data_IF_543564750608
#
_entry.id   IF_543564750608
#
_cell.length_a   1.000
_cell.length_b   1.000
_cell.length_c   1.000
_cell.angle_alpha   90.00
_cell.angle_beta   90.00
_cell.angle_gamma   90.00
#
_symmetry.space_group_name_H-M   'P 1'
#
loop_
_entity.id
_entity.type
_entity.pdbx_description
1 polymer ?
#
# COMPACT_ATOMS: atom_id res chain seq x y z
N UNK A 1 28.43 4.75 -25.74
CA UNK A 1 27.94 4.56 -24.12
C UNK A 1 26.64 4.67 -23.79
N UNK A 2 26.72 4.66 -23.27
CA UNK A 2 25.69 3.86 -22.51
C UNK A 2 24.77 4.49 -21.83
N UNK A 3 25.33 4.76 -20.44
CA UNK A 3 24.35 5.42 -19.89
C UNK A 3 24.43 6.55 -19.87
N UNK A 4 23.33 7.34 -19.21
CA UNK A 4 23.14 8.39 -19.15
C UNK A 4 23.27 8.85 -17.57
N UNK A 5 24.25 10.00 -16.91
CA UNK A 5 24.44 10.35 -15.96
C UNK A 5 23.09 10.17 -15.12
N UNK A 6 23.25 9.49 -13.87
CA UNK A 6 22.18 10.00 -12.93
C UNK A 6 22.84 11.17 -11.95
N UNK A 7 21.64 12.20 -11.99
CA UNK A 7 21.98 12.98 -11.26
C UNK A 7 21.49 12.92 -9.56
N UNK A 8 23.09 13.40 -8.53
CA UNK A 8 22.53 13.25 -7.31
C UNK A 8 21.47 13.51 -6.92
N UNK A 9 20.23 12.63 -6.00
CA UNK A 9 19.58 12.51 -5.44
C UNK A 9 18.35 12.29 -6.39
N UNK A 10 18.32 11.69 -7.57
CA UNK A 10 17.43 11.30 -8.48
C UNK A 10 16.78 10.41 -8.17
N UNK A 11 17.72 9.09 -7.93
CA UNK A 11 16.91 7.73 -7.25
C UNK A 11 16.29 7.96 -5.70
N UNK A 12 16.76 9.08 -5.44
CA UNK A 12 16.17 9.34 -3.78
C UNK A 12 14.89 9.75 -3.55
N UNK A 13 14.69 10.59 -5.05
CA UNK A 13 13.61 11.31 -5.15
C UNK A 13 12.79 10.11 -5.74
N UNK A 14 13.40 9.45 -6.51
CA UNK A 14 12.24 8.44 -7.20
C UNK A 14 11.53 7.28 -6.21
N UNK A 15 12.75 7.15 -5.36
CA UNK A 15 12.55 6.11 -4.38
C UNK A 15 11.24 6.94 -3.30
N UNK A 16 11.52 7.82 -2.85
CA UNK A 16 10.88 9.17 -1.86
C UNK A 16 9.57 9.25 -2.76
N UNK A 17 9.14 9.54 -4.06
CA UNK A 17 7.96 9.52 -5.00
C UNK A 17 7.07 8.00 -4.55
N UNK A 18 7.97 6.98 -4.67
CA UNK A 18 7.18 5.62 -5.10
C UNK A 18 7.21 5.28 -3.38
N UNK A 19 7.29 5.94 -2.04
CA UNK A 19 7.11 5.83 -0.73
C UNK A 19 5.42 6.15 -0.97
N UNK A 20 5.73 7.73 -1.04
CA UNK A 20 4.40 8.71 -0.76
C UNK A 20 3.39 7.86 -1.69
N UNK A 21 3.25 7.31 -3.04
CA UNK A 21 2.41 6.61 -3.57
C UNK A 21 1.53 5.24 -2.65
N UNK A 22 2.86 4.49 -2.03
CA UNK A 22 2.15 3.83 -1.26
C UNK A 22 1.38 4.01 -0.27
N UNK A 23 1.75 5.18 0.75
CA UNK A 23 1.14 5.60 1.77
C UNK A 23 -0.24 5.97 1.45
N UNK A 24 -0.13 6.84 -0.09
CA UNK A 24 -1.77 7.54 0.09
C UNK A 24 -2.33 6.11 -0.57
N UNK A 25 -1.67 4.99 -1.06
CA UNK A 25 -2.59 4.09 -1.44
C UNK A 25 -3.46 3.41 0.09
N UNK A 26 -2.54 3.31 0.65
CA UNK A 26 -2.68 2.79 2.33
C UNK A 26 -3.81 3.54 2.96
N UNK A 27 -3.73 5.06 2.93
CA UNK A 27 -4.85 5.78 3.02
C UNK A 27 -6.06 5.39 2.67
N UNK A 28 -5.90 5.42 0.96
CA UNK A 28 -7.31 5.29 0.53
C UNK A 28 -8.29 3.85 0.94
N UNK A 29 -7.22 2.77 1.00
CA UNK A 29 -7.64 1.56 1.55
C UNK A 29 -8.64 1.55 2.37
N UNK A 30 -7.55 2.50 3.84
CA UNK A 30 -8.18 2.12 5.33
C UNK A 30 -9.69 3.26 5.11
N UNK A 31 -9.54 4.11 4.41
CA UNK A 31 -11.06 4.88 3.85
C UNK A 31 -12.32 3.86 3.66
N UNK A 32 -11.43 3.16 2.47
CA UNK A 32 -12.72 2.39 1.92
C UNK A 32 -13.20 0.99 3.27
N UNK A 33 -12.28 0.95 3.59
CA UNK A 33 -12.61 -0.30 4.99
C UNK A 33 -13.58 0.47 5.62
N UNK A 34 -13.44 1.64 6.18
CA UNK A 34 -13.92 2.19 7.04
C UNK A 34 -15.56 2.87 6.43
N UNK A 35 -16.06 2.85 4.69
CA UNK A 35 -16.86 3.62 4.68
C UNK A 35 -17.85 2.14 4.41
N UNK A 36 -16.99 0.73 4.01
CA UNK A 36 -17.29 -0.52 4.01
C UNK A 36 -18.39 -0.81 5.50
N UNK A 37 -17.77 -0.24 5.99
CA UNK A 37 -17.91 -0.08 8.21
C UNK A 37 -17.29 -1.62 8.46
N UNK A 38 -15.97 -2.11 7.66
CA UNK A 38 -15.03 -3.00 8.27
C UNK A 38 -14.40 -2.93 9.59
N UNK A 39 -14.62 -3.30 10.09
CA UNK A 39 -13.38 -3.14 11.38
C UNK A 39 -11.59 -4.19 11.28
N UNK A 40 -10.77 -3.57 11.90
CA UNK A 40 -9.80 -4.15 11.39
C UNK A 40 -9.25 -5.99 11.73
N UNK A 41 -9.96 -6.52 12.40
CA UNK A 41 -10.52 -7.95 13.08
C UNK A 41 -11.01 -8.38 12.05
N UNK A 42 -12.27 -8.04 11.15
CA UNK A 42 -12.81 -8.64 10.33
C UNK A 42 -11.94 -8.25 8.93
N UNK A 43 -11.74 -7.56 8.94
CA UNK A 43 -10.38 -7.52 7.74
C UNK A 43 -9.22 -8.70 8.08
N UNK A 44 -8.67 -8.58 9.53
CA UNK A 44 -7.35 -9.53 9.21
C UNK A 44 -8.11 -10.75 9.11
N UNK A 45 -9.20 -11.59 9.89
CA UNK A 45 -9.94 -12.42 9.59
C UNK A 45 -10.14 -13.00 8.27
N UNK A 46 -10.25 -12.16 7.22
CA UNK A 46 -10.55 -12.31 5.71
C UNK A 46 -9.19 -12.73 4.88
N UNK A 47 -8.40 -11.53 5.34
CA UNK A 47 -6.95 -11.73 4.85
C UNK A 47 -6.16 -13.19 5.49
N UNK A 48 -7.10 -13.58 6.60
CA UNK A 48 -6.03 -14.80 7.12
C UNK A 48 -4.83 -13.75 7.88
N UNK A 49 -5.08 -13.28 8.86
CA UNK A 49 -4.00 -12.07 9.38
C UNK A 49 -3.93 -12.04 10.75
N UNK A 50 -3.41 -11.26 11.25
CA UNK A 50 -3.91 -10.56 12.84
C UNK A 50 -4.46 -9.23 12.67
N UNK A 51 -4.98 -8.83 13.90
CA UNK A 51 -5.33 -7.79 13.47
C UNK A 51 -4.47 -6.56 13.94
N UNK A 52 -3.30 -7.22 14.49
CA UNK A 52 -1.88 -6.09 14.76
C UNK A 52 -1.18 -6.04 13.71
N UNK A 53 -1.05 -7.32 12.65
CA UNK A 53 -0.72 -7.08 11.38
C UNK A 53 -1.09 -5.75 10.12
N UNK A 54 -2.56 -6.08 10.50
CA UNK A 54 -3.52 -4.71 9.98
C UNK A 54 -3.32 -3.44 10.37
N UNK A 55 -3.65 -3.37 11.89
CA UNK A 55 -2.76 -1.95 12.17
C UNK A 55 -1.52 -1.81 11.54
N UNK A 56 -0.29 -2.61 11.75
CA UNK A 56 0.79 -1.99 11.52
C UNK A 56 0.74 -1.94 10.25
N UNK A 57 0.11 -2.35 8.87
CA UNK A 57 -0.48 -1.98 7.68
C UNK A 57 -0.67 -0.71 7.77
N UNK A 58 -1.94 -0.40 8.02
CA UNK A 58 -2.51 0.91 8.04
C UNK A 58 -1.41 1.84 8.73
N UNK A 59 -0.88 1.60 9.21
CA UNK A 59 -0.26 2.54 10.04
C UNK A 59 0.87 3.24 9.51
N UNK A 60 1.55 2.08 8.17
CA UNK A 60 2.91 2.47 7.67
C UNK A 60 3.84 1.94 8.03
N UNK A 61 3.93 1.51 9.35
CA UNK A 61 4.69 1.23 10.13
C UNK A 61 5.98 0.08 8.79
N UNK A 62 5.11 -0.51 8.23
CA UNK A 62 6.07 -1.68 7.14
C UNK A 62 5.70 -1.43 6.12
N UNK A 63 6.86 -2.02 5.69
CA UNK A 63 6.87 -1.45 3.67
C UNK A 63 5.75 -2.74 3.02
N UNK A 64 4.96 -2.98 2.76
CA UNK A 64 3.75 -3.58 2.34
C UNK A 64 4.39 -4.30 1.25
N UNK A 65 4.16 -5.62 0.68
CA UNK A 65 4.58 -6.37 -0.35
C UNK A 65 2.76 -5.53 -1.43
N UNK A 66 3.19 -5.60 -2.81
CA UNK A 66 2.17 -5.45 -3.45
C UNK A 66 1.02 -6.60 -3.46
N UNK A 67 1.72 -7.75 -2.93
CA UNK A 67 0.63 -8.82 -3.01
C UNK A 67 -0.31 -9.09 -1.41
N UNK A 68 -0.05 -8.41 -0.84
CA UNK A 68 -0.49 -8.06 0.87
C UNK A 68 -1.20 -6.67 0.62
N UNK A 69 -1.12 -5.78 -0.24
CA UNK A 69 -1.93 -4.22 -0.47
C UNK A 69 -3.43 -4.91 -1.36
N UNK A 70 -3.22 -6.00 -2.24
CA UNK A 70 -3.96 -6.51 -2.57
C UNK A 70 -4.97 -7.60 -2.26
N UNK A 71 -4.17 -8.21 -1.63
CA UNK A 71 -5.35 -8.94 -0.27
C UNK A 71 -6.13 -8.40 1.00
N UNK A 72 -5.43 -7.28 0.60
CA UNK A 72 -6.11 -6.47 1.68
C UNK A 72 -7.47 -5.73 0.94
N UNK A 73 -7.12 -4.96 -0.13
CA UNK A 73 -7.99 -4.65 -0.96
C UNK A 73 -9.25 -5.87 -1.49
N UNK A 74 -9.16 -7.11 -1.42
CA UNK A 74 -10.03 -7.99 -1.64
C UNK A 74 -10.71 -8.19 -0.62
N UNK A 75 -10.34 -7.90 0.85
CA UNK A 75 -10.62 -8.23 1.82
C UNK A 75 -12.33 -7.12 2.05
N UNK A 76 -11.75 -6.28 1.58
CA UNK A 76 -12.75 -5.17 1.51
C UNK A 76 -13.50 -5.12 0.31
N UNK A 77 -13.41 -5.62 -0.14
CA UNK A 77 -14.49 -6.21 -1.54
C UNK A 77 -13.73 -5.45 -3.06
N UNK A 78 -12.59 -4.52 -2.58
CA UNK A 78 -12.07 -3.94 -3.77
C UNK A 78 -11.04 -4.40 -4.76
N UNK A 79 -10.38 -3.77 -5.38
CA UNK A 79 -9.21 -4.28 -5.81
C UNK A 79 -8.17 -2.94 -6.66
N UNK A 80 -6.80 -3.10 -6.63
CA UNK A 80 -5.63 -2.01 -7.05
C UNK A 80 -5.64 -2.45 -8.35
N UNK A 81 -5.81 -0.89 -9.24
CA UNK A 81 -4.98 -0.61 -10.23
C UNK A 81 -3.97 -0.65 -10.15
N UNK A 82 -2.39 -1.45 -10.39
CA UNK A 82 -1.21 -0.65 -10.72
C UNK A 82 -1.76 -0.04 -11.75
N UNK A 83 -0.50 1.25 -11.96
CA UNK A 83 -0.07 2.02 -13.52
C UNK A 83 1.09 2.64 -13.23
N UNK A 84 1.88 2.55 -14.08
CA UNK A 84 2.92 2.92 -14.15
C UNK A 84 3.32 4.39 -14.96
N UNK A 85 2.29 4.70 -15.41
CA UNK A 85 2.35 6.09 -16.68
C UNK A 85 2.23 7.10 -15.57
N UNK A 86 1.81 7.29 -14.46
CA UNK A 86 1.28 8.66 -13.91
C UNK A 86 2.28 8.89 -12.92
#
# INVERSE_FOLDING_TARGET
MGELPVLPGFREMALRRMAQQRVGLVRELVEQRLAAGLSQTEVAARMGTSQSAVARLESGATDARASTLERYAAAIGGEINWSLNE
#
